data_IF_633211820304
#
_entry.id   IF_633211820304
#
_cell.length_a   1.000
_cell.length_b   1.000
_cell.length_c   1.000
_cell.angle_alpha   90.00
_cell.angle_beta   90.00
_cell.angle_gamma   90.00
#
_symmetry.space_group_name_H-M   'P 1'
#
loop_
_entity.id
_entity.type
_entity.pdbx_description
1 polymer ?
#
# COMPACT_ATOMS: atom_id res chain seq x y z
N UNK A 1 15.46 -54.39 -28.32
CA UNK A 1 14.42 -53.17 -28.27
C UNK A 1 13.10 -53.39 -27.98
N UNK A 2 12.65 -54.37 -29.09
CA UNK A 2 10.88 -54.24 -28.45
C UNK A 2 10.67 -54.55 -27.12
N UNK A 3 10.78 -55.18 -26.08
CA UNK A 3 10.74 -55.10 -24.40
C UNK A 3 11.15 -53.51 -24.18
N UNK A 4 12.10 -52.44 -24.57
CA UNK A 4 12.22 -51.02 -24.38
C UNK A 4 10.85 -50.54 -24.93
N UNK A 5 10.27 -50.78 -25.83
CA UNK A 5 9.30 -50.33 -27.37
C UNK A 5 7.88 -50.48 -26.03
N UNK A 6 7.55 -51.40 -25.63
CA UNK A 6 6.88 -51.90 -24.74
C UNK A 6 6.47 -50.91 -23.43
N UNK A 7 8.04 -50.93 -22.75
CA UNK A 7 7.52 -50.15 -21.59
C UNK A 7 7.37 -48.67 -22.12
N UNK A 8 8.40 -48.67 -22.82
CA UNK A 8 8.02 -46.83 -23.53
C UNK A 8 6.41 -46.31 -23.73
N UNK A 9 6.14 -46.92 -24.44
CA UNK A 9 4.69 -47.01 -24.84
C UNK A 9 3.56 -47.50 -23.41
N UNK A 10 3.85 -47.93 -22.36
CA UNK A 10 3.46 -48.27 -21.50
C UNK A 10 4.17 -46.66 -20.18
N UNK A 11 4.95 -46.03 -20.55
CA UNK A 11 5.13 -44.81 -19.82
C UNK A 11 4.69 -43.85 -20.55
N UNK A 12 4.08 -43.95 -22.05
CA UNK A 12 3.27 -42.89 -22.63
C UNK A 12 1.67 -42.68 -22.09
N UNK A 13 1.21 -44.35 -22.23
CA UNK A 13 -0.36 -43.89 -21.85
C UNK A 13 -0.27 -43.84 -20.16
N UNK A 14 0.64 -44.15 -19.35
CA UNK A 14 0.47 -43.85 -18.46
C UNK A 14 0.90 -42.10 -17.85
N UNK A 15 1.08 -41.29 -18.76
CA UNK A 15 1.79 -39.98 -19.20
C UNK A 15 2.54 -39.48 -18.18
N UNK A 16 3.46 -40.85 -18.46
CA UNK A 16 4.43 -39.88 -17.18
C UNK A 16 6.05 -39.94 -18.21
N UNK A 17 5.84 -39.92 -19.20
CA UNK A 17 6.65 -39.39 -20.47
C UNK A 17 5.70 -38.75 -21.88
N UNK A 18 6.08 -37.72 -22.25
CA UNK A 18 5.37 -37.01 -23.09
C UNK A 18 5.76 -37.48 -24.42
N UNK A 19 4.51 -37.88 -25.60
CA UNK A 19 4.86 -38.10 -27.07
C UNK A 19 5.84 -37.29 -27.71
N UNK A 20 6.83 -36.88 -27.57
CA UNK A 20 7.76 -36.16 -27.90
C UNK A 20 9.44 -36.85 -28.32
N UNK A 21 9.09 -37.02 -29.21
CA UNK A 21 10.96 -37.49 -29.86
C UNK A 21 12.18 -37.71 -29.06
N UNK A 22 12.23 -35.50 -28.32
CA UNK A 22 13.42 -35.89 -27.92
C UNK A 22 13.33 -36.20 -26.61
N UNK A 23 12.11 -36.41 -25.63
CA UNK A 23 11.95 -37.16 -24.37
C UNK A 23 12.03 -38.56 -24.16
N UNK A 24 11.77 -39.06 -25.58
CA UNK A 24 12.08 -40.59 -25.58
C UNK A 24 13.31 -40.93 -25.58
N UNK A 25 13.87 -39.85 -26.70
CA UNK A 25 15.39 -40.42 -26.99
C UNK A 25 16.19 -40.23 -26.12
N UNK A 26 15.95 -38.73 -24.83
CA UNK A 26 16.45 -38.89 -23.49
C UNK A 26 16.55 -40.47 -22.68
N UNK A 27 14.88 -40.79 -22.77
CA UNK A 27 14.96 -41.67 -22.11
C UNK A 27 15.53 -42.67 -22.28
N UNK A 28 15.67 -43.02 -23.31
CA UNK A 28 16.51 -44.52 -24.26
C UNK A 28 17.83 -44.62 -23.76
N UNK A 29 18.62 -42.87 -23.99
CA UNK A 29 19.80 -43.16 -23.56
C UNK A 29 19.96 -43.32 -21.92
N UNK A 30 19.35 -42.89 -21.58
CA UNK A 30 18.97 -43.19 -19.70
C UNK A 30 19.01 -44.34 -19.64
N UNK A 31 18.31 -45.60 -20.50
CA UNK A 31 18.20 -46.78 -20.33
C UNK A 31 19.38 -47.66 -21.44
N UNK A 32 20.62 -47.18 -21.53
CA UNK A 32 21.63 -47.44 -22.19
C UNK A 32 21.30 -47.69 -23.76
N UNK A 33 20.55 -47.46 -24.40
CA UNK A 33 21.04 -46.38 -25.84
C UNK A 33 21.83 -45.82 -26.27
N UNK A 34 22.85 -46.31 -27.29
CA UNK A 34 23.41 -45.39 -27.91
C UNK A 34 22.99 -44.57 -28.79
N UNK A 35 23.81 -42.87 -29.12
CA UNK A 35 22.69 -41.78 -28.99
C UNK A 35 21.98 -41.96 -30.88
N UNK A 36 22.32 -42.50 -31.34
CA UNK A 36 22.48 -42.69 -33.04
C UNK A 36 20.87 -43.87 -32.84
N UNK A 37 21.09 -44.75 -32.20
CA UNK A 37 19.95 -46.12 -31.99
C UNK A 37 18.36 -45.29 -30.97
N UNK A 38 19.06 -44.26 -29.98
CA UNK A 38 17.75 -44.06 -29.82
C UNK A 38 17.04 -42.94 -30.26
N UNK A 39 17.74 -42.03 -31.28
CA UNK A 39 16.35 -41.31 -32.19
C UNK A 39 15.80 -42.18 -32.90
N UNK A 40 16.46 -42.89 -33.78
CA UNK A 40 15.53 -44.10 -34.42
C UNK A 40 14.68 -44.56 -33.64
N UNK A 41 14.80 -45.13 -32.49
CA UNK A 41 14.22 -46.23 -31.36
C UNK A 41 12.65 -44.66 -30.85
N UNK A 42 13.48 -43.39 -30.81
CA UNK A 42 12.06 -42.71 -30.32
C UNK A 42 10.93 -42.52 -31.70
N UNK A 43 11.57 -42.18 -33.01
CA UNK A 43 10.77 -42.04 -34.04
C UNK A 43 9.94 -43.36 -33.70
N UNK A 44 10.19 -44.35 -34.26
CA UNK A 44 9.94 -45.74 -34.42
C UNK A 44 8.94 -45.84 -33.38
N UNK A 45 9.13 -45.80 -32.01
CA UNK A 45 8.14 -45.51 -30.93
C UNK A 45 6.61 -44.44 -30.61
N UNK A 46 7.26 -43.43 -31.28
CA UNK A 46 6.08 -42.49 -31.61
C UNK A 46 4.75 -42.74 -32.61
N UNK A 47 5.87 -43.03 -33.60
CA UNK A 47 5.01 -43.73 -35.16
C UNK A 47 4.11 -44.83 -35.01
N UNK A 48 4.67 -45.98 -34.06
CA UNK A 48 4.31 -47.27 -33.85
C UNK A 48 3.03 -46.30 -33.05
N UNK A 49 3.58 -45.26 -31.77
CA UNK A 49 2.26 -45.25 -30.70
C UNK A 49 1.25 -44.36 -31.35
N UNK A 50 1.33 -43.54 -32.51
CA UNK A 50 0.20 -43.26 -33.16
C UNK A 50 -0.56 -43.73 -34.22
N UNK A 51 0.05 -44.80 -34.62
CA UNK A 51 -0.33 -45.63 -35.77
C UNK A 51 -1.06 -46.62 -35.03
N UNK A 52 -0.85 -47.34 -33.96
CA UNK A 52 -1.69 -48.28 -33.34
C UNK A 52 -3.05 -47.54 -32.98
N UNK A 53 -2.69 -46.67 -32.37
CA UNK A 53 -4.15 -45.93 -32.18
C UNK A 53 -5.15 -45.82 -33.26
N UNK A 54 -4.89 -45.45 -34.21
CA UNK A 54 -5.32 -44.84 -35.68
C UNK A 54 -6.12 -46.20 -36.26
N UNK A 55 -4.89 -47.80 -36.17
CA UNK A 55 -5.34 -49.12 -36.77
C UNK A 55 -6.21 -49.53 -35.75
N UNK A 56 -6.19 -49.27 -34.73
CA UNK A 56 -7.57 -49.58 -33.44
C UNK A 56 -9.07 -49.16 -33.70
N UNK A 57 -9.17 -47.93 -34.31
CA UNK A 57 -10.29 -47.68 -35.04
C UNK A 57 -10.58 -48.29 -36.38
N UNK A 58 -9.56 -48.58 -37.10
CA UNK A 58 -10.30 -48.79 -38.44
C UNK A 58 -9.90 -50.23 -38.97
N UNK A 59 -10.97 -51.17 -38.82
CA UNK A 59 -11.09 -52.25 -39.64
C UNK A 59 -11.99 -52.90 -40.55
N UNK A 60 -11.18 -53.02 -42.08
CA UNK A 60 -11.67 -53.74 -42.80
C UNK A 60 -12.70 -53.46 -44.09
N UNK A 61 -12.03 -52.97 -45.19
CA UNK A 61 -12.51 -53.20 -46.21
C UNK A 61 -13.85 -53.58 -46.96
N UNK A 62 -14.78 -52.68 -47.48
CA UNK A 62 -15.65 -52.77 -48.78
C UNK A 62 -16.15 -51.65 -49.01
N UNK A 63 -15.93 -51.13 -50.51
CA UNK A 63 -17.15 -50.31 -51.12
C UNK A 63 -16.92 -48.44 -50.67
N UNK A 64 -16.75 -48.36 -52.78
CA UNK A 64 -16.87 -46.97 -52.64
C UNK A 64 -17.88 -46.04 -52.80
N UNK A 65 -18.90 -46.11 -51.53
CA UNK A 65 -19.94 -44.86 -51.03
C UNK A 65 -19.49 -44.10 -49.46
N UNK A 66 -18.52 -44.75 -49.05
CA UNK A 66 -18.02 -44.41 -47.69
C UNK A 66 -17.37 -42.89 -48.26
N UNK A 67 -16.11 -43.12 -49.02
CA UNK A 67 -15.28 -42.12 -48.88
C UNK A 67 -16.26 -40.88 -49.24
N UNK A 68 -17.27 -40.48 -49.41
CA UNK A 68 -17.87 -38.90 -49.28
C UNK A 68 -18.88 -39.20 -48.33
N UNK A 69 -19.20 -39.73 -47.12
CA UNK A 69 -19.37 -39.73 -45.76
C UNK A 69 -18.47 -39.32 -45.14
N UNK A 70 -17.11 -39.90 -45.40
CA UNK A 70 -16.06 -39.76 -44.51
C UNK A 70 -15.22 -39.13 -44.71
N UNK A 71 -15.27 -37.96 -46.12
CA UNK A 71 -14.89 -36.79 -46.32
C UNK A 71 -16.19 -36.08 -45.63
N UNK A 72 -17.14 -36.32 -45.09
CA UNK A 72 -17.72 -34.98 -45.18
C UNK A 72 -18.18 -35.01 -43.40
N UNK A 73 -17.79 -36.21 -42.84
CA UNK A 73 -17.35 -36.69 -41.57
C UNK A 73 -15.88 -36.17 -40.81
N UNK A 74 -14.96 -36.13 -41.73
CA UNK A 74 -13.84 -35.83 -41.63
C UNK A 74 -13.47 -33.93 -41.73
N UNK A 75 -14.21 -32.96 -42.54
CA UNK A 75 -14.61 -32.08 -42.44
C UNK A 75 -14.92 -31.39 -41.81
N UNK A 76 -15.89 -32.23 -41.07
CA UNK A 76 -17.29 -32.05 -39.81
C UNK A 76 -16.09 -31.69 -38.43
N UNK A 77 -15.12 -32.60 -38.29
CA UNK A 77 -14.13 -32.93 -37.23
C UNK A 77 -13.40 -32.08 -37.68
N UNK A 78 -12.68 -31.77 -38.28
CA UNK A 78 -11.91 -30.63 -38.09
C UNK A 78 -12.40 -29.55 -38.08
N UNK A 79 -13.43 -28.85 -38.65
CA UNK A 79 -13.92 -27.81 -38.24
C UNK A 79 -14.76 -27.74 -36.88
N UNK A 80 -15.18 -28.94 -36.16
CA UNK A 80 -15.35 -28.82 -34.45
C UNK A 80 -13.96 -28.61 -33.45
N UNK A 81 -13.00 -29.10 -34.41
CA UNK A 81 -11.58 -29.06 -33.85
C UNK A 81 -10.91 -27.95 -33.95
N UNK A 82 -11.09 -27.15 -34.88
CA UNK A 82 -10.78 -25.52 -35.03
C UNK A 82 -11.67 -24.64 -34.56
N UNK A 83 -13.21 -24.81 -34.34
CA UNK A 83 -13.61 -24.26 -33.34
C UNK A 83 -13.38 -24.61 -31.51
N UNK A 84 -13.06 -25.61 -31.48
CA UNK A 84 -12.54 -25.85 -30.19
C UNK A 84 -11.27 -25.63 -29.89
N UNK A 85 -10.15 -25.19 -30.59
CA UNK A 85 -8.91 -24.85 -30.40
C UNK A 85 -9.13 -23.14 -29.87
N UNK A 86 -10.54 -23.21 -31.41
CA UNK A 86 -10.47 -21.32 -30.76
C UNK A 86 -10.94 -20.85 -29.84
N UNK A 87 -12.27 -21.64 -29.17
CA UNK A 87 -12.65 -21.73 -27.83
C UNK A 87 -11.46 -21.89 -26.94
N UNK A 88 -10.72 -22.67 -26.70
CA UNK A 88 -9.57 -22.83 -25.98
C UNK A 88 -8.81 -22.06 -25.81
N UNK A 89 -8.39 -21.04 -27.04
CA UNK A 89 -7.11 -20.38 -27.48
C UNK A 89 -8.47 -18.57 -26.72
N UNK A 90 -9.69 -18.31 -27.06
CA UNK A 90 -10.21 -17.41 -26.06
C UNK A 90 -10.25 -17.79 -24.97
N UNK A 91 -10.44 -19.11 -24.52
CA UNK A 91 -10.52 -19.43 -22.70
C UNK A 91 -9.12 -19.25 -22.17
N UNK A 92 -7.67 -18.99 -23.23
CA UNK A 92 -6.63 -18.61 -22.31
C UNK A 92 -6.34 -17.19 -22.56
N UNK A 93 -7.22 -16.49 -23.71
CA UNK A 93 -7.14 -15.28 -23.04
C UNK A 93 -7.90 -14.86 -22.28
N UNK A 94 -9.03 -15.12 -21.95
CA UNK A 94 -9.63 -15.03 -20.25
C UNK A 94 -8.91 -15.28 -19.03
N UNK A 95 -8.39 -16.41 -19.14
CA UNK A 95 -7.23 -17.02 -17.85
C UNK A 95 -6.28 -15.79 -17.86
N UNK A 96 -5.49 -15.33 -19.01
CA UNK A 96 -4.59 -14.44 -19.11
C UNK A 96 -5.22 -13.27 -18.40
N UNK A 97 -6.02 -12.51 -18.53
CA UNK A 97 -6.63 -11.06 -17.88
C UNK A 97 -6.86 -11.54 -17.10
N UNK A 98 -7.36 -12.27 -16.23
CA UNK A 98 -8.07 -12.67 -14.57
C UNK A 98 -6.84 -12.98 -13.91
N UNK A 99 -5.65 -13.01 -14.62
CA UNK A 99 -4.03 -13.51 -14.00
C UNK A 99 -3.42 -12.13 -13.74
N UNK A 100 -3.57 -11.30 -15.08
CA UNK A 100 -3.37 -9.77 -14.88
C UNK A 100 -4.12 -8.95 -14.05
N UNK A 101 -5.65 -9.26 -13.66
CA UNK A 101 -6.25 -8.36 -12.74
C UNK A 101 -6.06 -9.15 -11.61
N UNK A 102 -5.65 -10.02 -11.50
CA UNK A 102 -5.11 -10.52 -10.00
C UNK A 102 -3.98 -9.74 -9.86
N UNK A 103 -3.09 -10.13 -10.44
CA UNK A 103 -1.75 -9.49 -10.13
C UNK A 103 -2.00 -7.95 -10.04
N UNK A 104 -2.44 -7.23 -10.43
CA UNK A 104 -2.70 -6.04 -10.52
C UNK A 104 -3.40 -5.72 -8.74
N UNK A 105 -3.86 -6.48 -8.60
CA UNK A 105 -4.69 -6.79 -7.38
C UNK A 105 -3.88 -7.02 -5.99
N UNK A 106 -3.45 -8.11 -6.24
CA UNK A 106 -2.14 -8.11 -5.47
C UNK A 106 -1.13 -6.98 -4.88
N UNK A 107 -0.78 -6.29 -6.00
CA UNK A 107 0.29 -5.17 -5.73
C UNK A 107 -0.25 -4.08 -5.26
N UNK A 108 -1.57 -3.74 -5.53
CA UNK A 108 -2.56 -2.65 -4.58
C UNK A 108 -2.43 -3.36 -3.57
N UNK A 109 -2.72 -3.95 -2.89
CA UNK A 109 -3.19 -5.06 -1.88
C UNK A 109 -1.62 -4.96 -1.21
N UNK A 110 -0.90 -5.19 -1.91
CA UNK A 110 0.91 -5.10 -0.96
C UNK A 110 1.19 -3.59 -0.38
N UNK A 111 0.34 -2.25 -1.71
CA UNK A 111 0.62 -0.82 -1.62
C UNK A 111 -0.27 -1.07 0.26
N UNK A 112 -1.35 -1.14 -0.17
CA UNK A 112 -2.23 -1.05 1.46
C UNK A 112 -1.72 -1.67 2.51
N UNK A 113 -1.31 -2.63 2.18
CA UNK A 113 -0.30 -3.34 3.74
C UNK A 113 0.47 -2.31 4.26
N UNK A 114 1.86 -2.23 3.20
CA UNK A 114 2.65 -0.64 3.65
C UNK A 114 2.46 0.85 4.08
N UNK A 115 1.31 0.86 3.39
CA UNK A 115 0.42 2.40 3.79
C UNK A 115 -0.08 1.81 5.16
N UNK A 116 -0.83 0.70 5.43
CA UNK A 116 -1.41 0.69 7.33
C UNK A 116 -0.09 0.29 7.99
N UNK A 117 1.28 -0.12 7.77
CA UNK A 117 2.36 -0.53 8.31
C UNK A 117 2.77 1.16 8.48
N UNK A 118 3.13 2.16 7.91
CA UNK A 118 3.65 2.89 8.21
C UNK A 118 2.74 3.62 8.63
N UNK A 119 1.76 4.29 8.83
CA UNK A 119 0.09 4.77 9.86
C UNK A 119 0.01 4.09 10.91
N UNK A 120 0.77 2.75 11.46
CA UNK A 120 0.91 1.97 12.82
C UNK A 120 2.28 2.30 13.02
N UNK A 121 3.04 2.54 12.55
CA UNK A 121 4.62 3.09 12.86
C UNK A 121 4.27 4.85 13.35
N UNK A 122 3.81 5.52 12.34
CA UNK A 122 3.40 6.68 12.52
C UNK A 122 2.26 7.20 14.19
N UNK A 123 1.34 6.12 14.54
CA UNK A 123 0.42 6.19 15.80
C UNK A 123 1.73 5.66 16.90
N UNK A 124 2.53 4.72 16.63
CA UNK A 124 3.27 4.81 17.91
C UNK A 124 4.10 6.22 18.47
N UNK A 125 4.70 6.69 17.22
CA UNK A 125 5.27 7.79 17.58
C UNK A 125 4.49 8.98 18.29
N UNK A 126 2.95 9.36 17.55
CA UNK A 126 2.43 10.23 18.39
C UNK A 126 2.06 9.40 19.49
N UNK A 127 1.58 8.58 19.77
CA UNK A 127 1.61 7.83 21.28
C UNK A 127 2.79 8.19 22.25
N UNK A 128 3.92 8.28 21.78
CA UNK A 128 5.37 9.12 22.52
C UNK A 128 5.16 9.99 22.80
N UNK A 129 4.22 11.23 21.87
CA UNK A 129 5.02 12.66 22.37
C UNK A 129 3.55 12.74 22.59
N UNK A 130 2.81 11.83 22.65
CA UNK A 130 1.26 12.22 23.75
C UNK A 130 1.93 12.20 25.05
N UNK A 131 2.43 11.16 24.78
CA UNK A 131 2.96 10.67 26.47
C UNK A 131 3.84 11.94 27.10
N UNK A 132 4.82 12.00 26.47
CA UNK A 132 5.62 13.27 26.80
C UNK A 132 5.39 14.84 26.58
N UNK A 133 4.26 14.88 26.06
CA UNK A 133 3.85 16.42 26.20
C UNK A 133 2.39 15.95 27.70
N UNK A 134 2.27 14.49 27.74
CA UNK A 134 1.45 14.97 29.13
C UNK A 134 2.22 14.80 30.70
N UNK A 135 3.47 14.52 30.17
CA UNK A 135 4.68 14.62 31.09
C UNK A 135 4.77 16.01 31.43
N UNK A 136 4.91 16.83 30.39
CA UNK A 136 5.33 18.11 30.09
C UNK A 136 4.81 18.89 30.93
N UNK A 137 3.07 18.58 30.54
CA UNK A 137 1.72 19.27 31.19
C UNK A 137 2.09 18.72 33.01
N UNK A 138 2.11 17.84 33.27
CA UNK A 138 2.14 17.53 34.30
C UNK A 138 3.34 18.24 35.12
N UNK A 139 4.49 18.57 34.50
CA UNK A 139 5.84 19.00 35.17
C UNK A 139 4.82 20.38 35.06
N UNK A 140 4.68 21.03 34.12
CA UNK A 140 3.72 22.39 34.56
C UNK A 140 2.93 22.44 35.60
N UNK A 141 2.06 21.51 35.98
CA UNK A 141 0.68 21.76 36.25
C UNK A 141 1.07 21.48 37.64
N UNK A 142 2.27 20.62 37.87
CA UNK A 142 2.94 20.54 39.19
C UNK A 142 3.98 21.28 39.65
N UNK A 143 4.33 22.33 38.48
CA UNK A 143 5.23 23.42 38.93
C UNK A 143 4.43 24.47 40.09
N UNK A 144 5.29 25.04 41.01
CA UNK A 144 4.24 25.94 41.93
C UNK A 144 4.75 27.47 41.32
N UNK A 145 3.32 28.25 41.26
CA UNK A 145 3.58 29.47 40.32
C UNK A 145 4.74 30.57 40.98
N UNK A 146 5.48 30.38 42.13
CA UNK A 146 6.57 31.01 42.50
C UNK A 146 7.63 29.69 42.97
N UNK A 147 8.71 30.04 41.97
CA UNK A 147 10.04 29.17 42.30
C UNK A 147 10.84 30.34 43.47
N UNK A 148 10.58 29.32 44.63
CA UNK A 148 11.14 30.09 45.82
C UNK A 148 12.22 29.80 45.77
N UNK A 149 12.85 31.06 45.58
CA UNK A 149 14.45 31.78 45.80
C UNK A 149 14.69 31.87 47.18
N UNK A 150 15.27 31.83 47.84
CA UNK A 150 15.50 31.49 49.13
C UNK A 150 15.28 33.41 49.52
N UNK A 151 14.50 33.01 50.17
CA UNK A 151 13.44 34.61 51.04
C UNK A 151 14.52 34.57 51.80
N UNK A 152 15.46 35.93 50.95
CA UNK A 152 16.20 36.62 52.23
C UNK A 152 15.18 37.67 52.43
N UNK A 153 14.30 37.85 53.92
CA UNK A 153 13.72 38.68 54.68
C UNK A 153 13.92 39.95 54.68
N UNK A 154 14.04 41.14 53.17
CA UNK A 154 14.05 42.32 53.84
C UNK A 154 13.19 42.88 53.81
N UNK A 155 12.94 43.90 55.15
CA UNK A 155 12.11 43.78 55.78
C UNK A 155 11.15 45.13 54.46
N UNK A 156 10.05 44.76 54.82
CA UNK A 156 8.51 45.59 54.32
C UNK A 156 8.50 46.81 54.96
N UNK A 157 9.07 47.58 53.99
CA UNK A 157 8.83 48.84 54.23
C UNK A 157 7.79 49.54 53.42
N UNK A 158 6.95 49.65 54.33
CA UNK A 158 5.36 50.21 53.27
C UNK A 158 5.64 51.09 52.20
N UNK A 159 5.36 50.61 51.29
CA UNK A 159 4.99 51.87 50.24
C UNK A 159 4.33 50.94 49.29
N UNK A 160 2.88 51.54 49.29
CA UNK A 160 1.68 51.69 47.95
C UNK A 160 2.17 52.09 46.86
N UNK A 161 3.36 51.37 45.94
CA UNK A 161 3.73 51.59 44.69
C UNK A 161 3.42 50.42 43.89
N UNK A 162 2.38 50.68 43.56
CA UNK A 162 1.97 49.67 42.18
C UNK A 162 3.38 49.68 41.45
N UNK A 163 3.54 48.22 41.33
CA UNK A 163 4.72 47.88 39.91
C UNK A 163 4.75 48.88 38.67
N UNK A 164 5.32 48.99 37.98
CA UNK A 164 5.45 50.26 36.68
C UNK A 164 4.47 49.37 35.69
N UNK A 165 3.56 49.73 35.43
CA UNK A 165 2.88 49.60 34.14
C UNK A 165 1.50 48.52 35.08
N UNK A 166 1.32 48.29 36.17
CA UNK A 166 0.40 47.45 36.57
C UNK A 166 -1.19 48.84 36.51
N UNK A 167 -2.40 47.91 35.65
CA UNK A 167 -3.71 48.61 36.24
C UNK A 167 -4.25 48.16 37.47
N UNK A 168 -5.02 48.63 38.23
CA UNK A 168 -6.01 48.50 39.55
C UNK A 168 -7.05 48.03 38.80
N UNK A 169 -7.81 47.06 39.53
CA UNK A 169 -8.93 46.17 39.21
C UNK A 169 -9.86 46.86 39.02
N UNK A 170 -10.20 48.16 39.62
CA UNK A 170 -10.89 48.93 39.35
C UNK A 170 -11.05 50.58 38.21
N UNK A 171 -9.87 50.20 37.94
CA UNK A 171 -9.79 50.89 36.35
C UNK A 171 -9.12 50.17 35.08
N UNK A 172 -9.69 48.59 34.82
CA UNK A 172 -9.34 47.73 33.80
C UNK A 172 -10.39 48.06 32.77
N UNK A 173 -11.97 48.07 32.88
CA UNK A 173 -12.35 48.73 32.13
C UNK A 173 -12.24 49.90 31.18
N UNK A 174 -12.13 51.26 32.09
CA UNK A 174 -11.54 52.31 31.52
C UNK A 174 -10.47 52.04 30.75
N UNK A 175 -9.52 51.83 30.90
CA UNK A 175 -8.20 51.31 30.42
C UNK A 175 -8.33 50.49 29.45
N UNK A 176 -9.34 49.42 29.04
CA UNK A 176 -9.55 48.43 28.19
C UNK A 176 -9.90 49.41 27.04
N UNK A 177 -10.92 50.36 27.34
CA UNK A 177 -11.22 51.36 26.46
C UNK A 177 -10.62 52.16 25.68
N UNK A 178 -9.93 52.61 26.59
CA UNK A 178 -8.75 53.66 26.26
C UNK A 178 -7.75 52.81 25.33
N UNK A 179 -7.10 51.57 25.37
CA UNK A 179 -6.36 50.67 24.50
C UNK A 179 -7.68 50.77 23.17
N UNK A 180 -8.61 50.14 23.38
CA UNK A 180 -9.10 50.01 22.31
C UNK A 180 -9.12 51.38 21.43
N UNK A 181 -9.57 52.13 21.94
CA UNK A 181 -9.54 53.42 21.34
C UNK A 181 -7.79 54.24 20.82
N UNK A 182 -7.27 53.72 21.25
CA UNK A 182 -5.89 54.05 20.79
C UNK A 182 -5.74 52.84 19.54
N UNK A 183 -6.54 51.88 19.64
CA UNK A 183 -6.14 51.07 18.39
C UNK A 183 -6.61 51.65 17.07
N UNK A 184 -7.75 52.57 17.73
CA UNK A 184 -8.69 53.31 16.18
C UNK A 184 -7.92 54.21 15.64
N UNK A 185 -6.81 54.74 16.65
CA UNK A 185 -6.15 56.31 16.29
C UNK A 185 -4.54 55.72 15.82
N UNK A 186 -4.22 54.37 15.18
CA UNK A 186 -3.22 53.82 14.81
C UNK A 186 -1.98 53.53 16.21
N UNK A 187 -2.30 53.93 17.39
CA UNK A 187 -1.05 54.42 18.06
C UNK A 187 -0.66 52.95 19.13
N UNK A 188 -2.02 52.12 19.14
CA UNK A 188 -1.71 50.52 19.89
C UNK A 188 -2.43 49.50 18.20
N UNK A 189 -1.75 48.35 19.01
CA UNK A 189 -1.82 47.36 18.17
C UNK A 189 -2.62 46.32 18.83
N UNK A 190 -3.38 45.17 18.69
CA UNK A 190 -4.06 44.01 18.55
C UNK A 190 -3.60 43.41 19.67
N UNK A 191 -1.83 43.16 19.85
CA UNK A 191 -1.25 42.59 20.20
C UNK A 191 -1.13 43.00 21.88
N UNK A 192 -1.06 44.24 21.80
CA UNK A 192 -1.06 45.41 23.09
C UNK A 192 -2.59 45.29 23.54
N UNK A 193 -4.38 45.02 23.35
CA UNK A 193 -5.31 44.55 23.63
C UNK A 193 -5.00 42.76 24.93
N UNK A 194 -4.63 42.32 23.81
CA UNK A 194 -4.39 40.55 24.28
C UNK A 194 -3.38 40.63 25.19
N UNK A 195 -2.36 41.39 25.11
CA UNK A 195 -1.66 41.46 26.69
C UNK A 195 -2.06 42.28 27.78
N UNK A 196 -2.40 43.19 27.75
CA UNK A 196 -3.35 43.94 28.68
C UNK A 196 -4.57 43.09 29.10
N UNK A 197 -5.56 42.19 28.25
CA UNK A 197 -6.29 40.99 29.12
C UNK A 197 -5.59 40.02 29.46
N UNK A 198 -4.69 39.39 29.09
CA UNK A 198 -4.25 38.41 29.57
C UNK A 198 -3.56 38.59 31.21
N UNK A 199 -2.63 39.49 31.03
CA UNK A 199 -1.48 39.91 32.05
C UNK A 199 -2.26 41.08 33.32
N UNK A 200 -2.87 41.96 32.52
CA UNK A 200 -3.19 42.97 33.29
C UNK A 200 -2.24 44.06 33.44
N UNK A 201 -1.46 43.93 32.55
CA UNK A 201 -0.23 45.14 32.56
C UNK A 201 -0.40 45.77 31.38
N UNK A 202 -0.13 46.93 31.29
CA UNK A 202 0.29 48.17 29.90
C UNK A 202 1.64 47.95 29.16
N UNK A 203 1.35 47.33 28.11
CA UNK A 203 2.52 47.18 27.31
C UNK A 203 3.49 48.93 26.90
N UNK A 204 4.32 48.88 26.60
CA UNK A 204 5.15 50.52 26.63
C UNK A 204 4.21 51.28 25.51
N UNK A 205 3.58 51.00 24.28
CA UNK A 205 3.36 51.85 23.70
C UNK A 205 1.90 51.72 24.52
N UNK A 206 1.10 51.02 24.81
CA UNK A 206 -0.16 51.24 25.46
C UNK A 206 -0.46 52.36 26.63
N UNK A 207 0.67 52.05 27.31
CA UNK A 207 1.44 52.71 28.17
C UNK A 207 1.77 54.30 27.90
N UNK A 208 2.51 55.06 26.82
CA UNK A 208 2.32 56.20 26.42
C UNK A 208 0.86 56.68 26.03
N UNK A 209 0.31 55.98 25.40
CA UNK A 209 -1.15 56.48 24.91
C UNK A 209 -1.88 56.76 26.11
N UNK A 210 -2.18 55.61 27.00
CA UNK A 210 -2.31 55.77 28.03
C UNK A 210 -2.42 57.23 28.78
N UNK A 211 -1.03 57.75 28.81
CA UNK A 211 -0.50 58.29 29.53
C UNK A 211 -0.72 60.06 28.78
N UNK A 212 -0.38 59.90 27.60
CA UNK A 212 -0.82 61.10 27.09
C UNK A 212 -2.28 61.49 26.74
N UNK A 213 -3.01 60.26 26.37
CA UNK A 213 -4.63 60.70 26.94
C UNK A 213 -4.80 61.46 28.38
N UNK A 214 -4.32 60.61 29.14
CA UNK A 214 -4.45 61.21 30.88
C UNK A 214 -4.55 62.41 30.71
N UNK A 215 -2.79 62.67 30.19
CA UNK A 215 -2.37 63.88 30.69
C UNK A 215 -3.47 65.69 29.39
N UNK A 216 -4.36 64.96 28.64
CA UNK A 216 -4.99 65.94 27.74
C UNK A 216 -6.63 65.84 28.24
N UNK A 217 -6.73 64.86 29.26
CA UNK A 217 -7.86 65.03 29.78
C UNK A 217 -7.78 65.48 31.30
N UNK A 218 -6.84 66.05 31.92
CA UNK A 218 -6.70 66.65 33.35
C UNK A 218 -6.89 68.18 33.02
#
# INVERSE_FOLDING_TARGET
MKVLALKATTLLDAGSITADTEKIKEWAVAQGVDEESAANFASDVVDAYFDEIQKSENGSDEDEEEEKEQFKKKKKDKEDKQDEIEKAQFSFFDIQNALEVLKSNQETLAEAIEHLLDRSEENLKFKDDFLKLKSDFTGLSNRPANEKTPVITVQKSNSNILPQNYVSVEGRDKVGQLIIKGMECGQCSLEDVSYFQSTWKLSDRAFKFVNEFREVQK
#
